data_IF_705524665504
#
_entry.id   IF_705524665504
#
_cell.length_a   1.000
_cell.length_b   1.000
_cell.length_c   1.000
_cell.angle_alpha   90.00
_cell.angle_beta   90.00
_cell.angle_gamma   90.00
#
_symmetry.space_group_name_H-M   'P 1'
#
loop_
_entity.id
_entity.type
_entity.pdbx_description
1 polymer ?
#
# COMPACT_ATOMS: atom_id res chain seq x y z
N UNK A 1 -19.76 14.81 10.22
CA UNK A 1 -19.06 13.90 9.55
C UNK A 1 -17.87 13.58 10.45
N UNK A 2 -17.12 12.26 10.50
CA UNK A 2 -16.28 11.67 11.19
C UNK A 2 -14.99 10.44 10.51
N UNK A 3 -13.84 10.63 10.01
CA UNK A 3 -13.10 9.87 9.20
C UNK A 3 -11.97 9.45 10.40
N UNK A 4 -11.61 8.28 10.22
CA UNK A 4 -10.81 7.41 10.48
C UNK A 4 -10.00 6.57 9.17
N UNK A 5 -8.96 5.96 9.99
CA UNK A 5 -7.96 5.45 9.46
C UNK A 5 -7.87 3.87 8.77
N UNK A 6 -9.29 3.51 9.99
CA UNK A 6 -9.73 2.06 10.29
C UNK A 6 -10.89 1.80 10.57
N UNK A 7 -11.60 0.84 10.17
CA UNK A 7 -12.95 0.49 10.53
C UNK A 7 -13.20 0.79 12.22
N UNK A 8 -14.33 1.11 12.71
CA UNK A 8 -14.93 1.32 13.95
C UNK A 8 -14.65 -0.07 14.58
N UNK A 9 -14.51 -0.62 14.41
CA UNK A 9 -14.38 -1.96 15.66
C UNK A 9 -13.10 -2.29 15.39
N UNK A 10 -12.14 -1.75 14.94
CA UNK A 10 -10.60 -2.26 15.29
C UNK A 10 -10.10 -0.91 16.17
N UNK A 11 -10.72 0.35 16.32
CA UNK A 11 -10.29 1.28 16.97
C UNK A 11 -10.32 0.82 18.50
N UNK A 12 -8.63 0.43 18.90
CA UNK A 12 -8.56 -0.21 19.95
C UNK A 12 -9.10 0.84 21.52
N UNK A 13 -9.75 0.40 22.63
CA UNK A 13 -10.40 1.01 24.07
C UNK A 13 -11.84 1.68 22.88
N UNK A 14 -12.21 2.06 22.30
CA UNK A 14 -13.18 2.62 21.85
C UNK A 14 -14.30 1.91 22.41
N UNK A 15 -15.50 2.52 22.86
CA UNK A 15 -16.58 1.75 23.62
C UNK A 15 -17.58 1.48 22.57
N UNK A 16 -18.03 -0.14 23.17
CA UNK A 16 -18.94 -0.51 22.50
C UNK A 16 -19.96 0.15 22.02
N UNK A 17 -20.87 0.70 23.06
CA UNK A 17 -21.64 1.77 22.30
C UNK A 17 -21.75 3.01 21.40
N UNK A 18 -20.38 3.48 21.10
CA UNK A 18 -19.92 4.41 20.36
C UNK A 18 -19.58 3.64 18.72
N UNK A 19 -19.03 2.35 18.89
CA UNK A 19 -19.10 1.29 17.62
C UNK A 19 -20.73 1.45 17.14
N UNK A 20 -21.43 0.81 17.85
CA UNK A 20 -22.78 0.65 17.52
C UNK A 20 -23.58 1.76 16.76
N UNK A 21 -23.41 3.23 17.18
CA UNK A 21 -24.02 4.00 16.81
C UNK A 21 -23.12 4.69 16.00
N UNK A 22 -22.04 4.37 15.39
CA UNK A 22 -21.30 4.88 13.80
C UNK A 22 -21.96 3.77 13.19
N UNK A 23 -22.11 2.88 13.33
CA UNK A 23 -22.32 1.46 12.58
C UNK A 23 -23.63 1.69 11.92
N UNK A 24 -24.37 2.41 13.20
CA UNK A 24 -25.69 2.85 13.12
C UNK A 24 -26.47 4.00 11.56
N UNK A 25 -25.25 5.01 10.87
CA UNK A 25 -25.34 5.68 10.64
C UNK A 25 -24.82 5.28 8.92
N UNK A 26 -24.62 6.60 8.18
CA UNK A 26 -23.94 5.76 6.92
C UNK A 26 -22.42 5.82 6.59
N UNK A 27 -21.41 4.25 7.00
CA UNK A 27 -20.12 4.19 6.95
C UNK A 27 -20.00 3.54 5.34
N UNK A 28 -19.03 4.92 5.02
CA UNK A 28 -18.44 4.35 3.85
C UNK A 28 -17.02 4.33 3.58
N UNK A 29 -16.44 2.98 2.87
CA UNK A 29 -15.05 2.51 3.00
C UNK A 29 -14.13 3.71 1.82
N UNK A 30 -13.50 4.35 2.02
CA UNK A 30 -12.58 5.03 0.74
C UNK A 30 -11.51 3.92 0.39
N UNK A 31 -11.34 3.13 -1.04
CA UNK A 31 -10.53 2.45 -1.34
C UNK A 31 -9.32 3.88 -2.10
N UNK A 32 -8.18 3.28 -2.27
CA UNK A 32 -7.40 3.60 -2.62
C UNK A 32 -7.86 3.65 -4.22
N UNK A 33 -7.94 5.11 -4.96
CA UNK A 33 -8.22 4.93 -6.58
C UNK A 33 -7.57 4.28 -7.34
N UNK A 34 -8.23 3.96 -8.55
CA UNK A 34 -7.38 3.40 -9.80
C UNK A 34 -6.72 4.35 -10.88
N UNK A 35 -6.52 3.85 -11.39
CA UNK A 35 -5.28 4.62 -12.55
C UNK A 35 -6.12 5.50 -13.19
N UNK A 36 -7.57 5.47 -13.82
CA UNK A 36 -8.29 6.84 -14.14
C UNK A 36 -8.34 8.07 -13.40
N UNK A 37 -8.71 7.48 -12.14
CA UNK A 37 -9.07 8.63 -10.84
C UNK A 37 -7.96 9.02 -10.42
N UNK A 38 -6.95 8.72 -10.09
CA UNK A 38 -5.32 9.09 -10.11
C UNK A 38 -4.87 10.01 -11.28
N UNK A 39 -5.18 9.93 -12.34
CA UNK A 39 -5.13 10.59 -14.05
C UNK A 39 -5.95 11.72 -13.64
N UNK A 40 -7.12 11.62 -13.58
CA UNK A 40 -7.65 12.83 -12.88
C UNK A 40 -7.36 13.66 -11.60
N UNK A 41 -6.87 12.99 -10.90
CA UNK A 41 -7.02 13.84 -9.71
C UNK A 41 -5.23 14.66 -10.31
N UNK A 42 -4.31 14.59 -10.83
CA UNK A 42 -3.25 14.54 -11.34
C UNK A 42 -3.74 15.72 -12.27
N UNK A 43 -4.23 15.98 -13.23
CA UNK A 43 -4.52 16.56 -14.14
C UNK A 43 -4.92 18.26 -13.65
N UNK A 44 -6.37 17.58 -12.19
CA UNK A 44 -7.07 19.05 -11.59
C UNK A 44 -5.88 19.56 -10.46
N UNK A 45 -5.10 18.91 -10.11
CA UNK A 45 -4.06 19.64 -9.06
C UNK A 45 -3.22 20.11 -10.61
N UNK A 46 -2.05 19.65 -11.38
CA UNK A 46 -1.85 20.49 -12.65
C UNK A 46 -2.76 21.85 -12.99
N UNK A 47 -3.60 22.01 -13.37
CA UNK A 47 -4.61 22.97 -13.48
C UNK A 47 -4.63 23.98 -12.19
N UNK A 48 -4.55 23.36 -10.91
CA UNK A 48 -4.76 24.16 -9.84
C UNK A 48 -3.34 25.14 -9.49
N UNK A 49 -2.53 24.21 -9.91
CA UNK A 49 -0.86 24.71 -10.02
C UNK A 49 -0.20 25.60 -10.89
N UNK A 50 -1.20 25.55 -11.90
CA UNK A 50 -1.02 26.46 -13.70
C UNK A 50 -0.07 25.71 -14.03
N UNK A 51 0.34 24.69 -14.17
CA UNK A 51 1.40 23.89 -15.18
C UNK A 51 1.49 23.09 -15.63
N UNK A 52 1.73 23.50 -17.18
CA UNK A 52 1.23 22.42 -18.26
C UNK A 52 2.65 21.01 -18.04
N UNK A 53 2.06 20.00 -18.35
CA UNK A 53 2.97 19.56 -18.23
C UNK A 53 2.28 17.97 -19.32
N UNK A 54 3.57 17.28 -19.91
CA UNK A 54 3.17 16.45 -20.81
C UNK A 54 2.33 15.14 -20.57
N UNK A 55 1.51 14.31 -20.92
CA UNK A 55 0.41 13.56 -20.79
C UNK A 55 1.24 12.49 -20.37
N UNK A 56 2.31 11.91 -21.26
CA UNK A 56 3.55 10.93 -20.94
C UNK A 56 3.88 11.45 -19.47
N UNK A 57 4.09 12.33 -18.88
CA UNK A 57 4.64 12.74 -17.50
C UNK A 57 3.39 12.07 -16.48
N UNK A 58 2.75 12.74 -16.72
CA UNK A 58 1.27 12.64 -15.82
C UNK A 58 1.20 11.15 -15.88
N UNK A 59 0.97 10.21 -17.10
CA UNK A 59 0.67 9.00 -17.55
C UNK A 59 1.29 8.24 -16.14
N UNK A 60 2.71 8.42 -16.44
CA UNK A 60 3.90 7.80 -15.68
C UNK A 60 4.10 7.79 -14.13
N UNK A 61 3.86 9.06 -14.01
CA UNK A 61 3.48 9.62 -12.29
C UNK A 61 2.24 8.39 -11.90
N UNK A 62 0.97 8.69 -12.50
CA UNK A 62 0.04 7.81 -12.14
C UNK A 62 0.42 6.59 -12.58
N UNK A 63 0.50 5.45 -12.92
CA UNK A 63 1.50 4.05 -13.26
C UNK A 63 2.04 3.88 -12.17
N UNK A 64 3.37 4.61 -11.79
CA UNK A 64 4.20 3.98 -10.77
C UNK A 64 4.04 4.84 -9.25
N UNK A 65 3.46 5.43 -8.90
CA UNK A 65 2.75 5.56 -7.43
C UNK A 65 1.07 5.60 -7.31
N UNK A 66 1.12 4.56 -6.52
CA UNK A 66 -0.31 3.39 -6.75
C UNK A 66 -0.51 3.86 -5.27
N UNK A 67 0.16 3.67 -4.30
CA UNK A 67 -0.25 3.21 -2.62
C UNK A 67 -0.48 4.59 -1.81
N UNK A 68 -0.30 6.26 -2.68
CA UNK A 68 -0.23 7.05 -1.61
C UNK A 68 -1.02 8.54 -2.18
N UNK A 69 -2.21 8.88 -2.65
CA UNK A 69 -2.42 10.22 -2.95
C UNK A 69 -1.82 11.40 -2.70
N UNK A 70 -1.26 11.23 -1.67
CA UNK A 70 -0.28 12.47 -0.71
C UNK A 70 1.13 12.47 -1.56
N UNK A 71 1.89 11.15 -2.00
CA UNK A 71 3.07 10.78 -2.35
C UNK A 71 3.53 11.48 -3.99
N UNK A 72 1.69 11.01 -4.54
CA UNK A 72 1.16 11.33 -5.86
C UNK A 72 1.46 12.71 -6.31
N UNK A 73 0.81 14.00 -5.57
CA UNK A 73 0.48 15.05 -5.39
C UNK A 73 1.86 15.73 -5.13
N UNK A 74 2.56 15.35 -4.13
CA UNK A 74 3.74 15.81 -3.89
C UNK A 74 5.10 15.43 -4.50
N UNK A 75 4.77 14.21 -5.44
CA UNK A 75 5.43 13.94 -6.80
C UNK A 75 5.31 14.67 -8.15
N UNK A 76 4.10 15.23 -7.89
CA UNK A 76 3.41 16.25 -9.09
C UNK A 76 3.93 17.72 -8.69
N UNK A 77 4.37 18.07 -7.25
CA UNK A 77 5.08 19.77 -6.82
C UNK A 77 6.11 19.29 -7.27
N UNK A 78 7.17 18.21 -7.11
CA UNK A 78 8.48 18.25 -7.24
C UNK A 78 8.83 18.35 -8.64
N UNK A 79 8.00 17.66 -9.84
CA UNK A 79 8.29 17.79 -10.96
C UNK A 79 7.85 19.24 -11.70
N UNK A 80 6.74 19.66 -11.50
CA UNK A 80 6.53 21.20 -11.09
C UNK A 80 7.05 21.70 -10.85
N UNK A 81 8.49 22.22 -9.70
CA UNK A 81 8.86 23.04 -9.55
C UNK A 81 10.31 23.02 -9.81
N UNK A 82 10.91 21.64 -10.54
CA UNK A 82 12.16 21.77 -11.25
C UNK A 82 11.81 22.04 -12.83
N UNK A 83 10.43 22.03 -12.83
CA UNK A 83 9.99 22.56 -14.36
C UNK A 83 10.09 24.33 -14.31
N UNK A 84 9.45 24.70 -13.47
CA UNK A 84 9.59 25.84 -13.45
C UNK A 84 11.17 26.88 -12.89
N UNK A 85 11.85 25.70 -12.82
CA UNK A 85 13.61 26.46 -11.95
C UNK A 85 14.31 26.29 -13.22
N UNK A 86 13.97 25.37 -14.08
CA UNK A 86 15.51 24.81 -14.41
C UNK A 86 14.36 25.83 -16.12
N UNK A 87 13.47 25.51 -16.48
CA UNK A 87 12.75 26.19 -17.99
C UNK A 87 12.57 24.99 -19.00
N UNK A 88 13.78 23.88 -18.15
CA UNK A 88 13.65 22.61 -19.54
C UNK A 88 12.36 21.97 -19.34
N UNK A 89 11.73 21.45 -20.75
CA UNK A 89 10.82 20.53 -20.85
C UNK A 89 11.41 19.27 -19.64
N UNK A 90 10.15 18.52 -19.09
CA UNK A 90 10.17 17.23 -18.04
C UNK A 90 9.74 16.57 -18.99
N UNK A 91 10.55 14.79 -19.13
CA UNK A 91 10.43 13.98 -19.89
C UNK A 91 10.58 12.79 -18.63
N UNK A 92 9.87 11.74 -19.12
CA UNK A 92 9.35 10.78 -18.13
C UNK A 92 10.90 9.93 -17.44
N UNK A 93 12.24 10.16 -18.18
CA UNK A 93 13.35 9.92 -17.78
C UNK A 93 14.17 10.92 -16.53
N UNK A 94 13.89 11.97 -17.28
CA UNK A 94 14.05 13.39 -16.27
C UNK A 94 13.13 12.63 -14.55
N UNK A 95 11.22 12.71 -14.89
CA UNK A 95 11.15 11.93 -13.67
C UNK A 95 11.56 11.03 -13.01
N UNK A 96 12.04 10.16 -13.37
CA UNK A 96 12.63 8.85 -12.76
C UNK A 96 13.84 9.13 -12.00
N UNK A 97 14.69 10.22 -12.58
CA UNK A 97 15.92 10.63 -11.77
C UNK A 97 15.16 11.39 -11.11
N UNK A 98 14.07 12.36 -10.81
CA UNK A 98 14.10 13.54 -10.13
C UNK A 98 13.40 12.68 -8.82
N UNK A 99 12.20 11.68 -8.75
CA UNK A 99 11.40 10.89 -7.64
C UNK A 99 11.90 9.84 -7.55
N UNK A 100 13.50 9.19 -7.86
CA UNK A 100 14.59 8.08 -8.07
C UNK A 100 13.87 7.32 -6.45
N UNK A 101 13.64 8.45 -4.99
CA UNK A 101 13.33 7.68 -3.84
C UNK A 101 12.33 7.75 -3.75
N UNK A 102 11.39 8.42 -4.48
CA UNK A 102 9.87 8.08 -3.95
C UNK A 102 9.39 6.92 -4.92
N UNK A 103 10.02 6.55 -5.58
CA UNK A 103 9.33 5.58 -6.36
C UNK A 103 10.24 4.27 -6.13
N UNK A 104 11.87 4.35 -5.50
CA UNK A 104 11.70 3.01 -4.73
C UNK A 104 11.22 3.11 -3.81
N UNK A 105 10.78 3.83 -2.97
CA UNK A 105 10.02 3.01 -1.57
C UNK A 105 8.66 2.67 -2.09
N UNK A 106 7.90 3.20 -3.18
CA UNK A 106 6.65 2.86 -3.62
C UNK A 106 7.14 0.76 -4.03
N UNK A 107 8.00 0.96 -4.96
CA UNK A 107 8.40 -0.33 -4.92
C UNK A 107 8.75 -1.79 -3.72
N UNK A 108 9.01 -0.85 -2.42
CA UNK A 108 9.04 -1.56 -1.16
C UNK A 108 7.37 -1.88 -0.72
N UNK A 109 6.37 -0.56 -1.03
CA UNK A 109 5.68 -0.72 -0.30
C UNK A 109 4.85 -1.78 -0.83
N UNK A 110 4.98 -2.04 -2.00
CA UNK A 110 4.54 -3.15 -2.69
C UNK A 110 4.73 -4.37 -2.32
N UNK A 111 5.71 -4.58 -1.88
CA UNK A 111 6.08 -5.54 -1.37
C UNK A 111 5.78 -6.04 0.28
N UNK A 112 4.58 -6.17 0.45
CA UNK A 112 3.96 -6.47 1.61
C UNK A 112 4.41 -7.93 2.14
N UNK A 113 4.09 -8.04 3.39
CA UNK A 113 3.98 -10.29 3.44
C UNK A 113 3.02 -10.46 3.28
N UNK A 114 1.78 -9.75 3.14
CA UNK A 114 0.43 -10.42 2.46
C UNK A 114 0.31 -10.50 1.01
N UNK A 115 0.92 -9.62 0.40
CA UNK A 115 1.21 -10.06 -1.16
C UNK A 115 2.19 -11.03 -1.45
N UNK A 116 3.38 -11.13 -0.82
CA UNK A 116 3.87 -12.48 -0.60
C UNK A 116 3.10 -13.82 -0.19
N UNK A 117 2.29 -13.77 0.95
CA UNK A 117 1.32 -14.76 0.63
C UNK A 117 0.13 -15.44 -0.37
N UNK A 118 -0.43 -14.69 -0.14
CA UNK A 118 -0.92 -14.53 -1.95
C UNK A 118 -0.76 -15.12 -2.58
N UNK A 119 0.56 -14.35 -3.13
CA UNK A 119 1.37 -14.76 -4.48
C UNK A 119 1.92 -16.17 -4.36
N UNK A 120 2.16 -16.97 -3.06
CA UNK A 120 2.86 -18.18 -2.77
C UNK A 120 1.46 -19.30 -2.66
N UNK A 121 0.54 -18.37 -1.81
CA UNK A 121 -1.00 -19.10 -1.70
C UNK A 121 -1.54 -19.74 -3.41
N UNK A 122 -1.39 -18.55 -4.33
CA UNK A 122 -2.10 -18.60 -5.56
C UNK A 122 -1.00 -19.69 -6.52
N UNK A 123 0.09 -19.56 -6.28
CA UNK A 123 1.15 -20.57 -6.70
C UNK A 123 0.88 -21.66 -6.55
N UNK A 124 0.85 -22.17 -4.84
CA UNK A 124 0.72 -23.27 -4.39
C UNK A 124 -0.79 -23.77 -4.82
N UNK A 125 -2.09 -23.24 -5.17
CA UNK A 125 -3.62 -23.51 -5.59
C UNK A 125 -3.87 -23.37 -4.19
N UNK A 126 -3.68 -22.90 -2.65
CA UNK A 126 -3.89 -23.25 -1.07
C UNK A 126 -4.90 -21.87 -1.27
N UNK A 127 -5.65 -21.74 -0.30
CA UNK A 127 -6.32 -20.61 -0.18
C UNK A 127 -5.65 -19.97 1.09
N UNK A 128 -5.59 -18.36 0.86
CA UNK A 128 -4.90 -17.60 1.81
C UNK A 128 -5.46 -17.70 3.00
N UNK A 129 -6.45 -17.57 3.69
CA UNK A 129 -7.34 -18.03 4.42
C UNK A 129 -6.32 -19.58 5.49
N UNK A 130 -5.83 -20.59 4.44
CA UNK A 130 -5.01 -21.78 5.07
C UNK A 130 -3.75 -21.23 5.19
N UNK A 131 -3.27 -20.63 5.05
CA UNK A 131 -2.04 -19.88 5.03
C UNK A 131 -1.93 -19.35 6.52
N UNK A 132 -3.15 -18.38 6.80
CA UNK A 132 -3.01 -17.72 7.88
C UNK A 132 -3.69 -18.57 9.19
N UNK A 133 -3.84 -20.01 8.97
CA UNK A 133 -4.64 -20.72 10.09
C UNK A 133 -3.44 -21.36 10.99
N UNK A 134 -4.33 -21.63 11.84
CA UNK A 134 -3.04 -23.17 13.00
C UNK A 134 -3.12 -24.01 12.54
N UNK A 135 -3.47 -24.56 11.61
CA UNK A 135 -3.62 -25.82 10.71
C UNK A 135 -2.70 -26.02 10.08
N UNK A 136 -2.06 -27.16 10.19
CA UNK A 136 -0.37 -27.50 10.01
C UNK A 136 -0.41 -28.52 8.83
N UNK A 137 -1.31 -29.30 8.25
CA UNK A 137 -0.95 -30.22 7.22
C UNK A 137 0.32 -29.84 6.02
N UNK A 138 0.97 -30.78 5.65
CA UNK A 138 2.16 -31.08 5.33
C UNK A 138 1.72 -30.15 3.47
N UNK A 139 0.63 -30.06 3.10
CA UNK A 139 0.49 -29.15 1.98
C UNK A 139 0.73 -27.85 1.88
N UNK A 140 0.34 -27.46 3.18
CA UNK A 140 0.21 -26.04 4.06
C UNK A 140 1.48 -25.30 4.80
N UNK A 141 2.47 -26.50 4.93
CA UNK A 141 3.60 -26.44 5.71
C UNK A 141 4.24 -25.57 5.17
N UNK A 142 4.71 -26.26 4.10
CA UNK A 142 5.52 -26.02 3.12
C UNK A 142 5.66 -24.75 2.29
N UNK A 143 4.66 -24.54 1.66
CA UNK A 143 3.85 -23.38 1.00
C UNK A 143 4.71 -21.93 2.13
N UNK A 144 3.90 -21.66 3.43
CA UNK A 144 4.11 -21.13 4.28
C UNK A 144 5.24 -20.78 4.72
N UNK A 145 6.62 -21.85 4.58
CA UNK A 145 7.57 -21.72 5.01
C UNK A 145 8.57 -21.23 3.95
N UNK A 146 8.17 -21.13 2.69
CA UNK A 146 8.63 -20.41 1.56
C UNK A 146 8.15 -19.10 1.57
N UNK A 147 6.86 -18.34 2.24
CA UNK A 147 6.37 -17.65 2.32
C UNK A 147 6.94 -16.53 3.28
N UNK A 148 7.52 -17.31 4.37
CA UNK A 148 8.18 -16.90 5.88
C UNK A 148 9.59 -16.53 5.25
N UNK A 149 10.16 -17.30 4.63
CA UNK A 149 11.69 -17.41 3.74
C UNK A 149 11.57 -15.96 2.89
N UNK A 150 10.91 -15.66 2.08
CA UNK A 150 10.81 -15.12 0.83
C UNK A 150 10.15 -13.04 1.98
N UNK A 151 9.45 -13.49 2.56
CA UNK A 151 8.78 -12.55 3.67
C UNK A 151 10.50 -11.75 4.03
N UNK A 152 11.19 -12.44 4.49
CA UNK A 152 12.23 -12.03 5.00
C UNK A 152 13.04 -11.56 4.36
N UNK A 153 13.22 -12.15 2.94
CA UNK A 153 14.33 -11.49 1.85
C UNK A 153 14.23 -10.73 1.14
N UNK A 154 13.08 -10.14 1.10
CA UNK A 154 12.23 -8.96 0.21
C UNK A 154 12.02 -7.79 0.96
N UNK A 155 11.61 -8.12 2.70
CA UNK A 155 10.84 -7.14 2.96
C UNK A 155 12.19 -6.94 4.39
N UNK A 156 13.01 -7.00 4.92
CA UNK A 156 13.84 -7.34 5.29
C UNK A 156 13.30 -7.33 7.14
N UNK A 157 11.99 -7.71 7.01
CA UNK A 157 11.68 -7.89 8.64
C UNK A 157 12.52 -8.93 9.82
N UNK A 158 12.11 -8.63 10.54
CA UNK A 158 11.94 -9.35 11.83
C UNK A 158 11.76 -11.27 11.62
N UNK A 159 12.09 -12.22 11.89
CA UNK A 159 11.36 -13.36 11.62
C UNK A 159 9.83 -13.20 12.75
N UNK A 160 10.15 -12.42 13.95
CA UNK A 160 8.56 -12.37 15.16
C UNK A 160 8.00 -11.51 14.31
N UNK A 161 8.38 -10.37 13.30
CA UNK A 161 7.27 -9.76 13.11
C UNK A 161 6.46 -10.46 11.89
N UNK A 162 7.16 -11.28 11.25
CA UNK A 162 6.72 -12.02 9.81
C UNK A 162 6.18 -13.05 10.42
N UNK A 163 6.08 -13.77 11.28
CA UNK A 163 5.43 -15.11 12.16
C UNK A 163 3.93 -14.36 12.74
N UNK A 164 4.08 -13.25 13.69
CA UNK A 164 3.13 -12.51 13.89
C UNK A 164 2.17 -12.22 12.98
N UNK A 165 2.11 -12.11 11.85
CA UNK A 165 1.52 -11.65 10.58
C UNK A 165 0.87 -12.84 9.82
N UNK A 166 1.97 -13.82 9.62
CA UNK A 166 1.48 -14.97 9.01
C UNK A 166 0.97 -16.02 9.79
N UNK A 167 0.61 -15.62 10.80
CA UNK A 167 -0.29 -17.08 11.66
C UNK A 167 -1.43 -16.52 12.46
N UNK A 168 -1.19 -15.01 12.39
CA UNK A 168 -2.20 -14.42 13.55
C UNK A 168 -2.30 -14.50 15.40
N UNK A 169 -1.08 -15.06 15.66
CA UNK A 169 -0.69 -15.37 16.88
C UNK A 169 -1.16 -14.41 17.94
N UNK A 170 -2.01 -14.18 18.51
CA UNK A 170 -2.38 -13.19 19.37
C UNK A 170 -1.22 -14.14 20.84
N UNK A 171 -0.37 -12.74 21.06
CA UNK A 171 1.08 -13.21 22.10
C UNK A 171 0.64 -13.25 23.41
N UNK A 172 -0.81 -14.38 23.70
CA UNK A 172 -0.87 -14.89 25.12
C UNK A 172 -0.06 -15.67 25.78
N UNK A 173 0.62 -16.37 24.88
CA UNK A 173 1.29 -17.40 25.37
C UNK A 173 2.39 -17.85 24.71
N UNK A 174 3.82 -17.35 24.93
CA UNK A 174 5.16 -17.48 25.05
C UNK A 174 4.99 -17.07 26.56
N UNK A 175 5.16 -18.03 27.61
CA UNK A 175 5.97 -17.99 29.04
C UNK A 175 6.60 -19.62 28.92
N UNK A 176 7.87 -20.18 28.37
CA UNK A 176 8.64 -20.73 28.84
C UNK A 176 9.83 -20.64 27.75
#
# INVERSE_FOLDING_TARGET
>A
MLTCDRPANEIKNLEHRLVSRFEWGLVTDMQPPDFETRLAILRNKAVTLGVDLPDEVVSFLAKRIRTNIRRLEGALIRVSSYQSLTGKPVTPNTVESLLKDVLHEEGRTVISIENIQKRVAEHYDIRFADMTSRRRPENIAFPRQIAMYLAREMTRKSLNSIDRKSTRLNSSHVLI
#
